data_IF_663957763412
#
_entry.id   IF_663957763412
#
_cell.length_a   1.000
_cell.length_b   1.000
_cell.length_c   1.000
_cell.angle_alpha   90.00
_cell.angle_beta   90.00
_cell.angle_gamma   90.00
#
_symmetry.space_group_name_H-M   'P 1'
#
loop_
_entity.id
_entity.type
_entity.pdbx_description
1 polymer ?
#
# COMPACT_ATOMS: atom_id res chain seq x y z
N UNK A 1 29.61 -49.45 -4.26
CA UNK A 1 28.95 -48.90 -4.99
C UNK A 1 27.54 -48.11 -4.86
N UNK A 2 27.78 -46.81 -4.55
CA UNK A 2 26.43 -45.86 -4.07
C UNK A 2 26.80 -44.49 -4.51
N UNK A 3 27.23 -44.42 -5.86
CA UNK A 3 26.88 -42.93 -6.60
C UNK A 3 26.57 -42.89 -7.80
N UNK A 4 25.93 -43.98 -7.68
CA UNK A 4 25.06 -43.96 -9.34
C UNK A 4 23.61 -43.52 -9.08
N UNK A 5 22.89 -43.72 -7.67
CA UNK A 5 21.65 -43.72 -7.44
C UNK A 5 21.25 -41.87 -7.64
N UNK A 6 22.64 -41.05 -7.30
CA UNK A 6 21.95 -39.42 -7.37
C UNK A 6 21.32 -38.95 -8.68
N UNK A 7 22.31 -39.44 -9.25
CA UNK A 7 22.19 -39.14 -10.93
C UNK A 7 21.07 -39.27 -11.52
N UNK A 8 20.93 -40.62 -11.34
CA UNK A 8 19.14 -40.84 -11.76
C UNK A 8 17.81 -40.52 -11.21
N UNK A 9 18.26 -39.90 -9.88
CA UNK A 9 16.82 -39.06 -9.57
C UNK A 9 17.36 -37.72 -9.52
N UNK A 10 18.18 -37.02 -10.09
CA UNK A 10 18.05 -35.72 -10.95
C UNK A 10 17.81 -36.13 -11.83
N UNK A 11 17.24 -37.08 -13.03
CA UNK A 11 17.15 -37.11 -14.52
C UNK A 11 15.49 -37.01 -14.31
N UNK A 12 15.23 -37.61 -13.42
CA UNK A 12 13.87 -38.29 -13.03
C UNK A 12 12.63 -36.69 -12.72
N UNK A 13 13.78 -35.69 -11.85
CA UNK A 13 13.23 -34.56 -11.40
C UNK A 13 12.71 -33.17 -12.89
N UNK A 14 14.01 -33.50 -13.85
CA UNK A 14 14.02 -32.62 -15.03
C UNK A 14 12.99 -33.27 -16.03
N UNK A 15 12.44 -34.01 -15.96
CA UNK A 15 11.51 -34.46 -16.38
C UNK A 15 9.98 -34.41 -16.16
N UNK A 16 10.01 -34.42 -14.98
CA UNK A 16 8.52 -33.91 -14.86
C UNK A 16 8.08 -32.37 -14.71
N UNK A 17 9.30 -31.95 -14.54
CA UNK A 17 8.90 -30.18 -14.57
C UNK A 17 8.96 -29.91 -16.52
N UNK A 18 9.07 -30.38 -17.17
CA UNK A 18 9.16 -30.64 -18.63
C UNK A 18 7.49 -31.32 -18.67
N UNK A 19 6.99 -32.22 -18.32
CA UNK A 19 5.42 -32.54 -18.26
C UNK A 19 4.49 -31.42 -18.27
N UNK A 20 4.56 -30.65 -17.31
CA UNK A 20 3.38 -29.92 -16.25
C UNK A 20 3.84 -28.47 -17.44
N UNK A 21 4.90 -28.32 -18.03
CA UNK A 21 4.71 -27.23 -19.17
C UNK A 21 4.10 -27.19 -20.63
N UNK A 22 3.82 -28.72 -20.80
CA UNK A 22 3.02 -28.94 -21.83
C UNK A 22 1.48 -28.49 -21.92
N UNK A 23 0.75 -28.78 -20.68
CA UNK A 23 -0.73 -28.59 -20.25
C UNK A 23 -1.31 -27.42 -20.26
N UNK A 24 -0.58 -26.79 -20.67
CA UNK A 24 -1.33 -25.25 -20.16
C UNK A 24 -1.16 -24.61 -21.58
N UNK A 25 -2.33 -24.62 -22.83
CA UNK A 25 -2.47 -24.02 -23.91
C UNK A 25 -2.82 -22.65 -24.12
N UNK A 26 -2.86 -21.64 -25.16
CA UNK A 26 -3.28 -22.50 -26.34
C UNK A 26 -3.21 -22.07 -27.98
N UNK A 27 -3.85 -22.81 -28.75
CA UNK A 27 -3.90 -22.51 -30.29
C UNK A 27 -3.84 -20.79 -30.64
N UNK A 28 -2.81 -21.18 -31.99
CA UNK A 28 -3.04 -19.83 -33.08
C UNK A 28 -2.66 -20.71 -34.22
N UNK A 29 -3.43 -20.49 -35.12
CA UNK A 29 -3.38 -20.67 -36.91
C UNK A 29 -3.61 -19.70 -37.16
N UNK A 30 -2.75 -18.64 -38.13
CA UNK A 30 -2.76 -18.25 -39.22
C UNK A 30 -2.89 -16.57 -38.61
N UNK A 31 -2.58 -15.39 -39.70
CA UNK A 31 -0.93 -15.18 -40.69
C UNK A 31 -0.65 -13.92 -40.02
N UNK A 32 1.15 -13.64 -40.60
CA UNK A 32 1.48 -12.55 -40.47
C UNK A 32 1.10 -11.26 -40.68
N UNK A 33 -0.20 -10.23 -40.57
CA UNK A 33 -0.11 -9.09 -41.04
C UNK A 33 0.54 -8.09 -39.34
N UNK A 34 1.80 -7.53 -40.36
CA UNK A 34 2.29 -6.16 -39.64
C UNK A 34 1.39 -5.50 -38.72
N UNK A 35 2.00 -6.24 -37.72
CA UNK A 35 1.71 -5.31 -35.90
C UNK A 35 3.07 -3.67 -36.59
N UNK A 36 2.46 -2.78 -37.38
CA UNK A 36 2.96 -1.68 -36.45
C UNK A 36 3.11 -1.33 -34.73
N UNK A 37 4.26 -0.87 -34.50
CA UNK A 37 4.67 -1.05 -32.91
C UNK A 37 3.36 -0.25 -32.62
N UNK A 38 2.42 -0.13 -32.27
CA UNK A 38 1.78 0.80 -31.13
C UNK A 38 3.04 1.28 -30.20
N UNK A 39 3.14 2.35 -29.95
CA UNK A 39 3.78 2.75 -28.93
C UNK A 39 3.04 3.02 -27.87
N UNK A 40 3.94 2.25 -26.72
CA UNK A 40 3.02 2.12 -25.40
C UNK A 40 2.58 3.01 -24.64
N UNK A 41 1.43 3.03 -24.78
CA UNK A 41 0.20 3.95 -24.42
C UNK A 41 1.39 4.94 -23.37
N UNK A 42 1.29 5.96 -23.39
CA UNK A 42 1.75 7.69 -22.43
C UNK A 42 1.24 7.25 -21.32
N UNK A 43 2.47 7.00 -20.45
CA UNK A 43 1.94 6.79 -18.79
C UNK A 43 0.74 7.97 -18.37
N UNK A 44 -0.31 7.68 -17.96
CA UNK A 44 -1.42 8.40 -17.43
C UNK A 44 -0.72 9.27 -16.58
N UNK A 45 -1.02 10.65 -17.01
CA UNK A 45 -0.62 12.16 -16.24
C UNK A 45 0.32 11.97 -14.66
N UNK A 46 0.61 11.44 -14.05
CA UNK A 46 0.64 11.34 -12.73
C UNK A 46 0.13 12.60 -12.04
N UNK A 47 -1.22 12.28 -11.60
CA UNK A 47 -1.50 13.04 -10.51
C UNK A 47 -0.89 14.58 -9.91
N UNK A 48 -1.07 15.55 -10.12
CA UNK A 48 -0.65 16.22 -9.70
C UNK A 48 -0.24 16.87 -8.04
N UNK A 49 -1.15 15.66 -7.28
CA UNK A 49 -0.80 15.57 -5.96
C UNK A 49 -0.12 14.73 -5.50
N UNK A 50 0.48 13.32 -6.49
CA UNK A 50 1.37 12.63 -6.23
C UNK A 50 3.21 13.15 -6.04
N UNK A 51 2.92 14.06 -7.27
CA UNK A 51 4.21 15.01 -7.54
C UNK A 51 4.81 16.00 -6.42
N UNK A 52 3.09 16.17 -5.84
CA UNK A 52 3.12 17.16 -4.58
C UNK A 52 4.13 15.89 -3.05
N UNK A 53 3.23 14.70 -3.07
CA UNK A 53 3.69 13.73 -2.60
C UNK A 53 5.46 13.58 -2.64
N UNK A 54 5.25 13.51 -3.73
CA UNK A 54 7.14 12.80 -3.99
C UNK A 54 8.17 14.26 -3.93
N UNK A 55 7.45 15.81 -3.92
CA UNK A 55 8.31 16.67 -3.48
C UNK A 55 8.36 17.17 -1.74
N UNK A 56 7.06 16.32 -0.95
CA UNK A 56 7.42 16.38 0.39
C UNK A 56 8.78 14.96 0.95
N UNK A 57 8.68 13.91 0.34
CA UNK A 57 9.27 12.91 0.27
C UNK A 57 10.64 13.19 0.22
N UNK A 58 10.76 13.43 -0.61
CA UNK A 58 12.56 14.45 -0.66
C UNK A 58 12.82 15.68 0.03
N UNK A 59 12.31 16.49 0.91
CA UNK A 59 12.47 16.81 1.58
C UNK A 59 12.46 16.77 3.15
N UNK A 60 11.26 15.48 3.29
CA UNK A 60 11.25 15.13 4.49
C UNK A 60 10.98 13.87 4.84
N UNK A 61 12.01 13.25 4.47
CA UNK A 61 12.33 11.56 4.53
C UNK A 61 12.26 10.54 5.56
N UNK A 62 11.85 11.95 6.71
CA UNK A 62 11.56 11.12 8.30
C UNK A 62 10.26 11.13 8.26
N UNK A 63 9.34 12.18 8.03
CA UNK A 63 7.80 12.35 7.92
C UNK A 63 7.46 11.60 7.13
N UNK A 64 7.77 11.75 5.96
CA UNK A 64 7.22 10.77 4.26
C UNK A 64 8.23 10.01 4.19
N UNK A 65 8.24 8.23 4.31
CA UNK A 65 9.50 8.22 3.97
C UNK A 65 8.34 7.19 2.78
N UNK A 66 9.66 7.07 1.81
CA UNK A 66 9.58 6.12 0.75
C UNK A 66 9.72 4.91 0.63
N UNK A 67 9.08 4.03 -0.27
CA UNK A 67 8.74 2.38 -0.39
C UNK A 67 10.63 2.26 -0.47
N UNK A 68 10.98 0.74 0.38
CA UNK A 68 9.86 0.06 1.02
C UNK A 68 9.83 0.49 2.21
N UNK A 69 10.22 1.43 3.31
CA UNK A 69 10.13 1.73 4.65
C UNK A 69 8.45 1.62 5.15
N UNK A 70 8.16 1.07 6.12
CA UNK A 70 7.05 1.68 6.53
C UNK A 70 6.48 2.57 6.41
N UNK A 71 5.27 3.37 6.65
CA UNK A 71 4.85 5.47 6.69
C UNK A 71 5.34 4.84 8.44
N UNK A 72 4.77 6.16 8.19
CA UNK A 72 4.79 6.86 9.80
C UNK A 72 3.46 7.56 10.40
N UNK A 73 3.27 7.37 11.23
CA UNK A 73 1.96 8.08 11.96
C UNK A 73 2.34 9.44 12.03
N UNK A 74 1.85 10.71 11.57
CA UNK A 74 2.09 11.92 11.34
C UNK A 74 1.59 12.91 12.59
N UNK A 75 2.38 13.86 13.30
CA UNK A 75 1.74 14.99 14.01
C UNK A 75 0.07 15.28 13.71
N UNK A 76 -0.62 15.52 14.39
CA UNK A 76 -1.87 15.94 14.64
C UNK A 76 -1.65 17.89 14.34
N UNK A 77 -2.32 18.35 12.89
CA UNK A 77 -1.65 19.66 12.93
C UNK A 77 0.04 19.93 11.97
N UNK A 78 0.20 18.98 11.10
CA UNK A 78 1.48 18.50 10.55
C UNK A 78 0.96 19.85 9.34
N UNK A 79 0.11 19.77 9.03
CA UNK A 79 -0.56 20.79 7.92
C UNK A 79 -0.20 22.12 7.97
N UNK A 80 0.04 22.82 9.32
CA UNK A 80 0.36 23.91 9.78
C UNK A 80 2.05 23.99 9.64
N UNK A 81 2.63 23.05 10.00
CA UNK A 81 4.13 23.29 10.12
C UNK A 81 4.42 22.96 8.37
N UNK A 82 4.02 22.37 7.48
CA UNK A 82 3.94 22.55 6.22
C UNK A 82 4.10 23.71 5.40
N UNK A 83 2.72 24.56 5.92
CA UNK A 83 2.66 25.88 5.27
C UNK A 83 3.67 26.77 5.07
N UNK A 84 5.07 26.79 6.09
CA UNK A 84 6.12 27.72 5.91
C UNK A 84 7.19 27.20 4.55
N UNK A 85 6.99 25.47 4.76
CA UNK A 85 7.56 25.15 3.35
C UNK A 85 7.37 24.97 2.34
N UNK A 86 6.15 25.11 2.31
CA UNK A 86 5.41 24.41 0.82
C UNK A 86 5.89 25.61 -0.66
N UNK A 87 5.92 26.60 -0.06
CA UNK A 87 6.37 28.09 -0.43
C UNK A 87 7.88 27.78 -1.14
N UNK A 88 9.25 27.04 -0.21
CA UNK A 88 10.03 26.18 -0.77
C UNK A 88 9.74 25.40 -1.69
N UNK A 89 8.69 24.50 -1.70
CA UNK A 89 8.73 23.17 -2.34
C UNK A 89 7.71 23.63 -3.53
N UNK A 90 7.24 24.76 -3.94
CA UNK A 90 6.89 25.61 -5.18
C UNK A 90 5.47 24.70 -5.57
N UNK A 91 4.87 24.63 -3.54
CA UNK A 91 3.51 23.69 -3.71
C UNK A 91 2.42 24.96 -3.13
N UNK A 92 1.16 25.34 -3.47
CA UNK A 92 0.22 25.55 -3.18
C UNK A 92 -0.67 24.81 -2.12
N UNK A 93 -1.17 25.99 -1.12
CA UNK A 93 -1.77 25.35 -0.08
C UNK A 93 -2.44 24.31 -0.32
N UNK A 94 -3.74 24.82 -1.47
CA UNK A 94 -4.63 23.25 -1.65
C UNK A 94 -3.94 22.10 -2.22
N UNK A 95 -3.11 22.09 -3.00
CA UNK A 95 -2.27 20.98 -3.16
C UNK A 95 -1.72 20.23 -2.53
N UNK A 96 -0.83 20.97 -1.15
CA UNK A 96 -0.31 19.98 -0.24
C UNK A 96 -1.42 19.56 0.80
N UNK A 97 -2.36 20.53 0.81
CA UNK A 97 -3.97 19.89 1.57
C UNK A 97 -4.50 18.37 0.95
N UNK A 98 -4.51 18.63 -0.20
CA UNK A 98 -4.95 17.49 -1.44
C UNK A 98 -3.92 16.45 -1.34
N UNK A 99 -2.82 16.57 -1.30
CA UNK A 99 -1.13 15.82 -1.03
C UNK A 99 -1.36 15.13 0.41
N UNK A 100 -1.89 15.48 1.35
CA UNK A 100 -1.44 14.84 2.89
C UNK A 100 -3.08 14.14 3.14
N UNK A 101 -4.17 14.80 2.69
CA UNK A 101 -5.53 14.11 2.69
C UNK A 101 -5.25 12.83 1.51
N UNK A 102 -4.67 12.90 0.92
CA UNK A 102 -4.16 11.40 -0.39
C UNK A 102 -3.43 10.73 0.38
N UNK A 103 -2.43 11.32 1.23
CA UNK A 103 -1.68 10.44 1.94
C UNK A 103 -1.93 9.73 3.06
N UNK A 104 -2.76 10.50 4.01
CA UNK A 104 -3.73 9.76 5.17
C UNK A 104 -4.76 8.96 4.93
N UNK A 105 -5.17 8.96 3.56
CA UNK A 105 -6.02 7.58 2.92
C UNK A 105 -5.75 6.76 2.65
N UNK A 106 -4.34 6.64 2.44
CA UNK A 106 -3.39 5.06 1.94
C UNK A 106 -3.79 4.05 2.89
N UNK A 107 -3.89 3.08 2.17
CA UNK A 107 -3.80 1.82 3.34
C UNK A 107 -2.63 1.31 3.78
N UNK A 108 -1.45 1.83 3.40
CA UNK A 108 0.22 1.97 4.01
C UNK A 108 0.03 2.73 5.43
N UNK A 109 -1.23 3.95 5.00
CA UNK A 109 -0.52 4.68 6.07
C UNK A 109 -1.58 4.25 7.84
N UNK A 110 -2.75 3.51 7.20
CA UNK A 110 -3.84 2.78 8.16
C UNK A 110 -3.20 1.88 8.90
N UNK A 111 -2.26 1.08 8.10
CA UNK A 111 -1.60 0.03 8.96
C UNK A 111 -0.57 0.46 9.81
N UNK A 112 -0.12 1.80 9.75
CA UNK A 112 0.95 2.01 10.66
C UNK A 112 0.44 3.26 12.20
N UNK A 113 -1.13 3.07 12.03
CA UNK A 113 -1.35 4.03 13.09
C UNK A 113 -1.82 2.68 14.48
N UNK A 114 -1.07 2.63 14.62
CA UNK A 114 -1.10 1.61 15.97
C UNK A 114 -1.22 2.20 17.05
N UNK A 115 -1.95 1.67 18.38
CA UNK A 115 -2.23 2.29 19.59
C UNK A 115 -0.62 2.58 19.63
N UNK A 116 -0.78 3.82 20.85
CA UNK A 116 -0.07 4.47 21.68
C UNK A 116 1.74 4.69 20.00
N UNK A 117 1.68 4.19 19.04
CA UNK A 117 3.17 4.62 18.53
C UNK A 117 3.22 6.56 18.53
N UNK A 118 4.22 6.21 18.60
CA UNK A 118 4.73 7.70 18.05
C UNK A 118 4.43 8.55 17.17
N UNK A 119 3.92 9.67 17.20
CA UNK A 119 3.60 10.44 16.08
C UNK A 119 5.09 11.15 15.63
N UNK A 120 5.43 11.47 14.54
CA UNK A 120 6.53 12.10 14.16
C UNK A 120 6.10 13.30 13.59
N UNK A 121 6.74 14.51 13.91
CA UNK A 121 7.23 15.56 13.62
C UNK A 121 7.71 15.36 11.94
N UNK A 122 7.75 16.82 11.38
CA UNK A 122 8.74 16.91 9.96
C UNK A 122 10.05 16.99 10.09
N UNK A 123 10.52 16.85 11.45
CA UNK A 123 12.00 16.87 12.20
C UNK A 123 12.23 15.53 12.61
N UNK A 124 11.28 14.40 12.64
CA UNK A 124 11.34 13.25 13.10
C UNK A 124 11.11 13.37 14.48
N UNK A 125 11.20 14.59 15.27
CA UNK A 125 10.43 14.36 16.58
C UNK A 125 9.46 13.73 17.01
N UNK A 126 9.22 13.23 17.94
CA UNK A 126 7.95 12.72 18.68
C UNK A 126 6.93 13.98 18.87
N UNK A 127 5.67 14.10 18.51
CA UNK A 127 4.72 14.95 18.20
C UNK A 127 3.47 14.38 19.13
N UNK A 128 3.71 13.96 20.27
CA UNK A 128 2.50 13.21 20.48
C UNK A 128 2.32 11.52 20.42
N UNK A 129 1.61 10.95 20.91
CA UNK A 129 0.73 9.40 20.42
C UNK A 129 -0.62 8.86 19.88
N UNK A 130 -0.72 8.06 18.80
CA UNK A 130 -1.74 7.54 18.48
C UNK A 130 -2.58 7.06 19.11
N UNK A 131 -3.91 7.52 19.55
CA UNK A 131 -5.16 7.07 20.74
C UNK A 131 -5.33 5.91 19.81
N UNK A 132 -5.84 4.73 21.07
CA UNK A 132 -6.74 4.05 21.29
C UNK A 132 -7.76 4.16 19.84
N UNK A 133 -8.52 5.52 20.20
CA UNK A 133 -9.79 5.89 18.97
C UNK A 133 -9.20 5.70 17.56
N UNK A 134 -8.45 6.40 17.83
CA UNK A 134 -7.39 6.47 15.66
C UNK A 134 -7.10 4.94 15.26
N UNK A 135 -6.51 4.78 16.07
CA UNK A 135 -5.99 3.12 15.61
C UNK A 135 -7.21 2.24 15.49
N UNK A 136 -8.40 1.83 16.30
CA UNK A 136 -9.63 1.53 16.02
C UNK A 136 -10.15 1.50 14.63
N UNK A 137 -10.41 2.80 14.68
CA UNK A 137 -11.15 3.67 13.45
C UNK A 137 -9.93 3.02 12.06
N UNK A 138 -8.78 3.07 12.50
CA UNK A 138 -7.70 2.84 10.94
C UNK A 138 -7.71 1.32 10.37
N UNK A 139 -7.95 0.59 11.69
CA UNK A 139 -8.32 -0.94 11.39
C UNK A 139 -9.40 -1.22 10.89
N UNK A 140 -10.33 -0.09 11.23
CA UNK A 140 -12.40 -0.56 10.87
C UNK A 140 -11.77 0.22 8.73
N UNK A 141 -11.39 0.85 9.17
CA UNK A 141 -11.10 1.57 7.39
C UNK A 141 -10.55 0.88 6.63
N UNK A 142 -9.30 0.04 7.15
CA UNK A 142 -8.22 -0.91 6.42
C UNK A 142 -8.98 -1.76 6.23
N UNK A 143 -10.23 -3.26 7.01
CA UNK A 143 -10.56 -4.05 6.90
C UNK A 143 -11.80 -3.88 5.81
N UNK A 144 -12.71 -2.14 5.63
CA UNK A 144 -13.72 -1.89 4.61
C UNK A 144 -13.04 -2.33 2.91
N UNK A 145 -12.18 -1.87 3.27
CA UNK A 145 -11.11 -1.85 2.16
C UNK A 145 -10.55 -2.99 1.43
N UNK A 146 -10.45 -3.98 2.47
CA UNK A 146 -9.77 -5.26 1.57
C UNK A 146 -10.77 -5.65 1.08
N UNK A 147 -10.43 -6.36 -0.48
CA UNK A 147 -11.71 -7.29 -1.14
C UNK A 147 -11.92 -8.39 -0.63
N UNK A 148 -13.21 -8.43 -0.02
CA UNK A 148 -12.92 -9.90 0.63
C UNK A 148 -13.71 -9.82 2.36
N UNK A 149 -13.28 -8.85 3.10
CA UNK A 149 -13.80 -8.47 4.71
C UNK A 149 -15.16 -9.05 4.70
N UNK A 150 -15.85 -9.88 5.47
CA UNK A 150 -17.12 -10.32 5.57
C UNK A 150 -17.51 -8.66 6.86
N UNK A 151 -18.48 -8.44 6.53
CA UNK A 151 -19.18 -7.73 7.69
C UNK A 151 -19.45 -7.96 8.95
N UNK A 152 -18.95 -7.83 9.60
CA UNK A 152 -19.02 -8.27 11.05
C UNK A 152 -19.76 -7.43 11.44
N UNK A 153 -21.18 -7.09 10.87
CA UNK A 153 -22.38 -6.72 11.56
C UNK A 153 -22.78 -7.05 13.11
N UNK A 154 -22.20 -6.53 14.20
CA UNK A 154 -22.03 -6.51 15.77
C UNK A 154 -23.65 -7.12 15.56
N UNK A 155 -23.95 -8.55 16.06
CA UNK A 155 -25.07 -9.31 16.92
C UNK A 155 -24.84 -8.59 18.27
N UNK A 156 -25.93 -7.57 18.45
CA UNK A 156 -25.87 -7.03 19.75
C UNK A 156 -27.12 -7.79 19.81
N UNK A 157 -27.07 -9.14 20.25
CA UNK A 157 -28.38 -10.10 20.70
C UNK A 157 -28.52 -8.92 22.01
N UNK A 158 -29.24 -8.33 22.24
CA UNK A 158 -29.59 -8.11 23.79
C UNK A 158 -30.67 -9.01 24.31
N UNK A 159 -30.20 -9.77 25.43
CA UNK A 159 -30.94 -10.67 25.91
C UNK A 159 -32.29 -10.02 26.99
N UNK A 160 -33.73 -9.59 26.20
CA UNK A 160 -34.38 -9.51 27.14
C UNK A 160 -35.13 -10.74 27.63
N UNK A 161 -34.19 -10.27 29.21
CA UNK A 161 -34.78 -11.58 30.19
C UNK A 161 -36.33 -10.11 30.51
N UNK A 162 -37.36 -11.19 30.83
CA UNK A 162 -38.17 -10.95 32.08
C UNK A 162 -39.08 -12.06 31.75
N UNK A 163 -39.17 -13.13 32.32
CA UNK A 163 -40.10 -13.14 33.28
C UNK A 163 -41.14 -12.92 34.27
N UNK A 164 -42.45 -12.93 33.94
CA UNK A 164 -43.16 -13.19 35.14
C UNK A 164 -44.52 -12.67 34.60
#
# INVERSE_FOLDING_TARGET
>A
MGFEQLAALKAQLAEQAKAEKAAKAPKRARPPRAREATPANPAKPVDPVVHAIARLQRRFPLAFPKHPAPKVPLKIGIFEDLLPHAHKLALTEAELREAIKTWCRGARYWACLIEGASRMDLAGQQAGQVRPEDAKRAQQLQARRSPGAPSQSAKASHPIDAAR
#
